data_IF_459288762067
#
_entry.id   IF_459288762067
#
_cell.length_a   1.000
_cell.length_b   1.000
_cell.length_c   1.000
_cell.angle_alpha   90.00
_cell.angle_beta   90.00
_cell.angle_gamma   90.00
#
_symmetry.space_group_name_H-M   'P 1'
#
loop_
_entity.id
_entity.type
_entity.pdbx_description
1 polymer ?
#
# COMPACT_ATOMS: atom_id res chain seq x y z
N UNK A 1 -22.80 -4.25 20.89
CA UNK A 1 -21.97 -3.96 21.92
C UNK A 1 -21.85 -2.06 22.49
N UNK A 2 -22.28 -1.64 23.24
CA UNK A 2 -21.79 -0.24 23.75
C UNK A 2 -20.47 -0.59 24.56
N UNK A 3 -19.71 0.21 24.31
CA UNK A 3 -18.19 0.44 25.09
C UNK A 3 -17.91 1.82 25.41
N UNK A 4 -18.49 2.39 26.45
CA UNK A 4 -18.16 2.96 27.53
C UNK A 4 -16.27 3.30 27.98
N UNK A 5 -15.77 4.27 28.04
CA UNK A 5 -14.06 4.64 29.07
C UNK A 5 -14.20 5.51 29.42
N UNK A 6 -13.62 5.89 30.48
CA UNK A 6 -13.07 7.18 31.46
C UNK A 6 -12.63 8.31 29.99
N UNK A 7 -12.64 9.54 29.83
CA UNK A 7 -12.18 10.39 29.66
C UNK A 7 -10.81 10.73 29.60
N UNK A 8 -9.90 10.59 28.36
CA UNK A 8 -8.38 10.76 28.77
C UNK A 8 -7.97 11.57 27.17
N UNK A 9 -7.22 11.96 27.78
CA UNK A 9 -6.11 12.70 26.32
C UNK A 9 -5.72 12.16 25.57
N UNK A 10 -6.31 11.28 24.66
CA UNK A 10 -6.01 10.24 23.14
C UNK A 10 -5.52 11.48 22.15
N UNK A 11 -4.58 10.56 21.76
CA UNK A 11 -3.98 11.36 20.07
C UNK A 11 -5.24 11.06 18.94
N UNK A 12 -5.33 12.38 18.55
CA UNK A 12 -6.16 11.38 17.53
C UNK A 12 -5.20 11.34 15.81
N UNK A 13 -5.45 10.00 15.29
CA UNK A 13 -4.86 9.71 14.26
C UNK A 13 -5.99 10.64 13.13
N UNK A 14 -5.51 11.11 12.13
CA UNK A 14 -6.12 11.85 10.84
C UNK A 14 -6.08 10.65 10.14
N UNK A 15 -7.16 10.14 8.94
CA UNK A 15 -6.98 10.20 8.28
C UNK A 15 -7.56 10.53 6.98
N UNK A 16 -7.04 10.76 6.25
CA UNK A 16 -7.23 11.41 4.68
C UNK A 16 -7.35 10.89 3.46
N UNK A 17 -7.93 11.15 3.13
CA UNK A 17 -8.23 10.87 1.10
C UNK A 17 -8.23 11.91 0.43
N UNK A 18 -7.22 12.12 -0.33
CA UNK A 18 -7.23 12.88 -1.63
C UNK A 18 -7.64 11.91 -3.11
N UNK A 19 -8.51 12.85 -3.36
CA UNK A 19 -8.89 12.51 -5.03
C UNK A 19 -8.56 13.55 -5.82
N UNK A 20 -9.17 13.31 -7.31
CA UNK A 20 -9.08 14.38 -8.56
C UNK A 20 -8.37 13.55 -9.02
N UNK A 21 -8.33 14.66 -10.34
CA UNK A 21 -7.92 14.61 -11.64
C UNK A 21 -6.41 13.99 -11.65
N UNK A 22 -5.57 13.27 -13.09
CA UNK A 22 -4.02 13.42 -12.86
C UNK A 22 -3.47 14.93 -13.01
N UNK A 23 -2.62 15.17 -12.19
CA UNK A 23 -1.60 16.65 -12.25
C UNK A 23 -2.68 17.38 -11.48
N UNK A 24 -3.15 17.17 -10.05
CA UNK A 24 -4.00 18.36 -9.60
C UNK A 24 -3.58 18.38 -8.26
N UNK A 25 -1.97 18.02 -8.10
CA UNK A 25 -1.03 18.39 -7.20
C UNK A 25 -1.17 17.16 -6.01
N UNK A 26 -2.03 16.08 -5.58
CA UNK A 26 -2.16 15.38 -4.76
C UNK A 26 -0.95 14.52 -4.02
N UNK A 27 0.05 14.35 -4.85
CA UNK A 27 1.17 13.20 -4.41
C UNK A 27 2.12 14.73 -3.64
N UNK A 28 2.09 15.96 -4.42
CA UNK A 28 2.89 16.97 -3.75
C UNK A 28 1.96 17.04 -2.14
N UNK A 29 0.63 16.98 -2.34
CA UNK A 29 0.44 17.39 -1.19
C UNK A 29 0.55 16.30 0.13
N UNK A 30 0.48 15.25 0.07
CA UNK A 30 0.77 14.24 0.61
C UNK A 30 2.47 14.27 1.01
N UNK A 31 3.33 14.62 0.13
CA UNK A 31 4.48 15.00 0.75
C UNK A 31 5.26 16.35 1.46
N UNK A 32 3.99 16.94 1.71
CA UNK A 32 4.18 18.18 3.14
C UNK A 32 4.31 17.53 3.57
N UNK A 33 3.88 16.02 4.12
CA UNK A 33 3.81 15.40 5.32
C UNK A 33 5.66 15.25 5.69
N UNK A 34 6.81 15.49 4.95
CA UNK A 34 7.93 15.26 5.11
C UNK A 34 8.29 16.62 5.77
N UNK A 35 7.56 17.46 5.89
CA UNK A 35 8.09 18.79 6.12
C UNK A 35 7.65 18.72 8.25
N UNK A 36 7.16 17.90 8.46
CA UNK A 36 6.07 18.23 9.47
C UNK A 36 7.42 17.65 10.62
N UNK A 37 7.02 18.18 12.12
CA UNK A 37 7.53 17.63 13.09
C UNK A 37 6.82 17.01 14.03
N UNK A 38 7.34 15.84 15.15
CA UNK A 38 6.49 15.16 15.93
C UNK A 38 6.67 16.15 17.11
N UNK A 39 5.96 15.83 18.16
CA UNK A 39 6.05 16.67 19.58
C UNK A 39 6.99 17.34 19.99
N UNK A 40 8.03 15.64 19.49
CA UNK A 40 9.37 16.19 20.31
C UNK A 40 10.69 17.03 19.76
N UNK A 41 9.81 17.59 18.35
CA UNK A 41 10.77 18.54 17.13
C UNK A 41 11.14 17.84 16.32
N UNK A 42 11.65 16.72 16.54
CA UNK A 42 12.18 15.71 15.01
C UNK A 42 11.02 15.78 13.84
N UNK A 43 12.28 15.35 12.80
CA UNK A 43 11.52 15.21 11.77
C UNK A 43 10.02 13.54 11.92
N UNK A 44 9.02 13.81 10.87
CA UNK A 44 8.22 12.54 10.77
C UNK A 44 8.89 11.90 9.92
N UNK A 45 8.82 10.69 10.15
CA UNK A 45 9.28 9.85 9.50
C UNK A 45 8.00 9.18 8.55
N UNK A 46 8.24 9.00 7.37
CA UNK A 46 7.06 8.86 6.76
C UNK A 46 7.36 7.34 5.55
N UNK A 47 6.58 6.37 5.77
CA UNK A 47 5.94 4.72 5.30
C UNK A 47 5.50 5.36 3.40
N UNK A 48 5.99 5.60 2.60
CA UNK A 48 5.22 5.62 1.41
C UNK A 48 5.35 4.61 0.28
N UNK A 49 4.28 4.03 0.15
CA UNK A 49 3.78 3.00 -0.50
C UNK A 49 3.35 3.11 -2.18
N UNK A 50 4.08 2.95 -2.58
CA UNK A 50 3.92 3.70 -4.66
C UNK A 50 3.53 2.40 -5.22
N UNK A 51 2.46 2.46 -5.28
CA UNK A 51 1.83 1.48 -6.60
C UNK A 51 1.84 1.64 -7.64
N UNK A 52 2.64 2.93 -7.95
CA UNK A 52 2.87 3.56 -9.12
C UNK A 52 4.25 3.07 -9.91
N UNK A 53 5.00 3.16 -9.23
CA UNK A 53 6.66 2.85 -9.23
C UNK A 53 7.75 3.98 -9.57
N UNK A 54 7.58 4.85 -8.78
CA UNK A 54 8.49 6.25 -9.16
C UNK A 54 7.49 7.87 -8.99
N UNK A 55 6.21 7.21 -8.66
CA UNK A 55 5.70 8.83 -8.23
C UNK A 55 6.31 9.57 -7.14
N UNK A 56 6.96 9.25 -6.25
CA UNK A 56 7.47 10.02 -5.52
C UNK A 56 9.14 10.33 -5.79
N UNK A 57 9.26 9.50 -6.78
CA UNK A 57 10.96 9.98 -7.23
C UNK A 57 11.47 11.28 -7.75
N UNK A 58 10.49 11.98 -8.13
CA UNK A 58 10.39 13.35 -8.91
C UNK A 58 10.38 14.47 -7.89
N UNK A 59 9.92 13.95 -6.61
CA UNK A 59 9.94 15.11 -5.67
C UNK A 59 11.27 14.80 -4.30
N UNK A 60 12.04 13.90 -4.54
CA UNK A 60 13.13 13.72 -3.70
C UNK A 60 14.20 14.70 -3.75
N UNK A 61 14.63 15.13 -4.92
CA UNK A 61 15.43 16.06 -5.08
C UNK A 61 14.92 17.37 -4.37
N UNK A 62 13.63 17.64 -4.76
CA UNK A 62 13.07 18.81 -4.40
C UNK A 62 13.24 18.97 -2.74
N UNK A 63 12.49 17.74 -1.98
CA UNK A 63 12.35 17.61 -0.74
C UNK A 63 14.11 17.59 -0.06
N UNK A 64 15.01 17.38 -0.66
CA UNK A 64 16.38 17.45 0.10
C UNK A 64 16.99 18.60 -0.17
N UNK A 65 16.61 19.58 -1.35
CA UNK A 65 16.95 20.69 -1.29
C UNK A 65 16.30 21.49 -0.15
N UNK A 66 15.18 21.05 0.02
CA UNK A 66 14.53 21.90 1.58
C UNK A 66 14.89 21.62 2.45
N UNK A 67 16.03 21.02 2.99
CA UNK A 67 16.11 20.58 4.41
C UNK A 67 15.56 19.15 4.78
N UNK A 68 15.22 18.09 3.85
CA UNK A 68 14.19 16.85 4.51
C UNK A 68 15.66 16.06 4.27
N UNK A 69 15.84 15.17 5.10
CA UNK A 69 16.42 14.20 5.82
C UNK A 69 15.52 12.99 5.27
N UNK A 70 16.32 12.23 3.66
CA UNK A 70 15.55 11.04 2.89
C UNK A 70 15.47 9.96 4.05
N UNK A 71 16.34 9.96 5.05
CA UNK A 71 16.73 8.38 5.76
C UNK A 71 15.45 8.19 6.54
N UNK A 72 14.32 9.70 6.45
CA UNK A 72 13.39 9.82 7.64
C UNK A 72 12.19 9.38 6.02
N UNK A 73 12.16 8.58 5.27
CA UNK A 73 11.01 8.12 4.81
C UNK A 73 11.72 6.83 3.95
N UNK A 74 11.25 5.85 3.82
CA UNK A 74 10.72 4.68 3.79
C UNK A 74 9.66 4.53 2.36
N UNK A 75 10.09 4.27 1.24
CA UNK A 75 9.74 3.91 0.50
C UNK A 75 9.04 2.90 -0.38
N UNK A 76 8.17 2.16 -0.72
CA UNK A 76 8.03 0.81 -1.13
C UNK A 76 7.14 1.03 -2.39
N UNK A 77 7.62 0.19 -3.29
CA UNK A 77 7.22 -0.28 -4.37
C UNK A 77 6.42 -1.43 -4.62
N UNK A 78 5.14 -1.03 -4.51
CA UNK A 78 4.16 -2.18 -4.36
C UNK A 78 2.86 -2.45 -5.56
N UNK A 79 2.65 -2.97 -5.88
CA UNK A 79 0.81 -3.19 -6.52
C UNK A 79 0.25 -4.21 -5.99
N UNK A 80 0.36 -4.82 -4.65
CA UNK A 80 -0.25 -5.56 -4.14
C UNK A 80 -1.04 -4.99 -3.16
N UNK A 81 -2.41 -5.20 -2.62
CA UNK A 81 -2.86 -4.64 -1.74
C UNK A 81 -2.57 -5.62 -0.46
N UNK A 82 -2.15 -7.07 -0.61
CA UNK A 82 -1.83 -7.77 0.43
C UNK A 82 -0.66 -7.08 0.99
N UNK A 83 0.76 -6.80 0.09
CA UNK A 83 1.37 -6.15 0.66
C UNK A 83 1.33 -5.10 1.48
N UNK A 84 0.95 -4.45 0.63
CA UNK A 84 -0.01 -2.65 1.14
C UNK A 84 -0.30 -2.83 2.87
N UNK A 85 -1.74 -3.87 2.90
CA UNK A 85 -1.94 -3.91 4.66
C UNK A 85 -0.95 -4.60 5.31
N UNK A 86 -0.05 -5.82 4.95
CA UNK A 86 1.21 -6.23 5.68
C UNK A 86 2.28 -5.25 6.35
N UNK A 87 2.10 -3.86 5.14
CA UNK A 87 3.17 -2.78 5.58
C UNK A 87 2.48 -1.83 6.72
N UNK A 88 0.93 -1.85 6.51
CA UNK A 88 0.15 -0.49 7.54
C UNK A 88 0.00 -2.13 8.99
N UNK A 89 -0.24 -3.05 8.77
CA UNK A 89 0.05 -3.74 9.91
C UNK A 89 1.30 -3.67 10.80
N UNK A 90 2.50 -3.80 10.06
CA UNK A 90 3.61 -4.08 10.88
C UNK A 90 3.99 -2.38 11.85
N UNK A 91 3.50 -1.53 11.01
CA UNK A 91 3.19 0.15 11.48
C UNK A 91 1.80 0.21 12.68
N UNK A 92 1.20 -0.33 12.34
CA UNK A 92 0.21 -0.45 13.61
C UNK A 92 0.59 -1.39 14.77
N UNK A 93 1.32 -2.18 14.69
CA UNK A 93 1.99 -3.43 15.32
C UNK A 93 3.86 -2.68 16.09
N UNK A 94 4.15 -2.02 15.53
CA UNK A 94 5.00 -1.38 15.62
C UNK A 94 6.22 -2.93 15.24
N UNK A 95 6.19 -3.34 14.53
CA UNK A 95 7.18 -4.07 14.06
C UNK A 95 8.10 -3.73 13.34
N UNK A 96 9.63 -3.92 12.85
CA UNK A 96 10.73 -3.31 12.57
C UNK A 96 10.26 -3.42 10.79
N UNK A 97 10.99 -2.91 10.14
CA UNK A 97 11.27 -3.18 9.16
C UNK A 97 12.53 -3.25 8.94
N UNK A 98 12.39 -3.95 7.10
CA UNK A 98 13.68 -4.68 6.93
C UNK A 98 14.16 -4.44 5.27
N UNK A 99 15.16 -3.92 4.86
CA UNK A 99 15.74 -3.57 4.18
C UNK A 99 15.28 -5.01 2.77
N UNK A 100 14.90 -4.43 1.53
CA UNK A 100 14.91 -5.45 0.72
C UNK A 100 15.30 -5.86 0.02
N UNK A 101 16.01 -7.26 -0.55
CA UNK A 101 16.91 -7.52 -1.80
C UNK A 101 16.29 -7.16 -3.03
N UNK A 102 17.38 -7.50 -4.11
CA UNK A 102 16.64 -7.62 -5.62
C UNK A 102 15.54 -8.20 -5.89
N UNK A 103 15.54 -8.96 -5.55
CA UNK A 103 14.20 -9.47 -5.64
C UNK A 103 13.23 -9.55 -4.86
N UNK A 104 13.09 -8.22 -4.39
CA UNK A 104 12.22 -7.71 -2.76
C UNK A 104 11.80 -8.95 -1.60
N UNK A 105 12.94 -9.76 -1.27
CA UNK A 105 12.42 -10.50 -0.18
C UNK A 105 13.38 -9.41 1.29
N UNK A 106 12.55 -9.60 2.23
CA UNK A 106 12.99 -9.12 3.19
C UNK A 106 14.45 -10.02 3.64
N UNK A 107 16.01 -9.04 4.04
CA UNK A 107 17.07 -8.98 4.71
C UNK A 107 16.96 -8.99 5.80
N UNK A 108 18.06 -9.62 6.79
CA UNK A 108 18.83 -9.34 8.06
C UNK A 108 18.64 -8.30 8.60
N UNK A 109 18.82 -7.21 7.97
CA UNK A 109 19.10 -5.88 7.98
C UNK A 109 17.62 -4.90 8.42
N UNK A 110 18.00 -3.67 9.19
CA UNK A 110 16.66 -2.99 9.94
C UNK A 110 17.03 -2.09 8.94
N UNK A 111 15.61 -1.57 9.07
CA UNK A 111 15.92 -0.10 8.30
C UNK A 111 15.83 0.94 9.42
N UNK A 112 16.61 1.86 9.28
CA UNK A 112 16.97 3.19 10.48
C UNK A 112 16.49 4.30 9.57
N UNK A 113 15.94 5.02 10.53
CA UNK A 113 15.84 6.42 10.54
C UNK A 113 16.85 7.54 10.63
N UNK A 114 16.93 8.60 10.34
CA UNK A 114 18.16 9.50 10.36
C UNK A 114 18.72 9.64 12.11
N UNK A 115 18.55 8.83 12.41
CA UNK A 115 19.27 9.13 13.80
C UNK A 115 20.09 7.90 14.25
N UNK A 116 19.71 6.70 12.93
CA UNK A 116 19.99 5.66 13.52
C UNK A 116 19.48 4.23 13.90
N UNK A 117 18.29 4.42 14.73
CA UNK A 117 17.07 4.07 15.10
C UNK A 117 16.13 3.09 14.34
N UNK A 118 15.67 1.88 14.61
CA UNK A 118 14.78 1.50 14.13
C UNK A 118 13.71 2.08 13.69
N UNK A 119 13.58 2.53 12.02
CA UNK A 119 12.30 3.17 11.68
C UNK A 119 10.91 2.83 12.26
N UNK A 120 10.33 3.98 12.54
CA UNK A 120 8.74 3.60 12.69
C UNK A 120 8.09 5.20 12.09
N UNK A 121 7.36 4.22 11.15
CA UNK A 121 6.22 5.59 10.47
C UNK A 121 5.33 6.46 11.30
N UNK A 122 5.54 7.49 11.47
CA UNK A 122 4.68 8.86 12.01
C UNK A 122 3.48 8.70 11.56
N UNK A 123 3.97 8.72 9.73
CA UNK A 123 2.33 8.31 9.08
C UNK A 123 2.61 7.73 7.98
N UNK A 124 1.40 7.76 6.93
CA UNK A 124 2.09 6.39 6.22
C UNK A 124 0.88 7.19 5.00
N UNK A 125 1.62 7.42 3.60
CA UNK A 125 0.72 7.49 2.81
C UNK A 125 0.83 6.18 1.68
N UNK A 126 -0.44 6.27 0.83
CA UNK A 126 -0.32 5.09 0.02
C UNK A 126 -0.89 6.17 -1.28
N UNK A 127 -0.15 6.35 -2.25
CA UNK A 127 -0.37 6.99 -3.94
C UNK A 127 -0.40 6.25 -4.78
N UNK A 128 -1.71 6.12 -5.33
CA UNK A 128 -1.95 5.48 -6.65
C UNK A 128 -2.84 4.40 -6.37
N UNK A 129 -4.08 4.64 -5.45
CA UNK A 129 -5.17 3.49 -5.25
C UNK A 129 -5.86 3.20 -6.19
N UNK A 130 -6.30 3.79 -7.24
CA UNK A 130 -6.53 3.44 -8.51
C UNK A 130 -5.75 2.06 -9.35
N UNK A 131 -4.13 1.99 -8.75
CA UNK A 131 -3.19 1.04 -9.56
C UNK A 131 -3.79 0.22 -8.65
N UNK A 132 -3.70 -0.08 -7.69
CA UNK A 132 -4.04 -1.29 -6.43
C UNK A 132 -5.28 -1.58 -6.90
N UNK A 133 -6.23 -1.09 -7.11
CA UNK A 133 -7.60 -1.28 -7.65
C UNK A 133 -7.94 -2.12 -8.69
N UNK A 134 -7.00 -1.52 -10.05
CA UNK A 134 -7.12 -2.11 -10.94
C UNK A 134 -6.10 -3.36 -11.01
N UNK A 135 -5.24 -3.53 -10.32
CA UNK A 135 -4.59 -4.56 -10.25
C UNK A 135 -4.75 -6.25 -9.52
N UNK A 136 -5.59 -6.11 -8.35
CA UNK A 136 -6.62 -6.45 -7.24
C UNK A 136 -7.49 -7.01 -8.01
N UNK A 137 -8.56 -6.29 -9.08
CA UNK A 137 -9.86 -7.12 -9.61
C UNK A 137 -8.83 -7.85 -10.82
N UNK A 138 -7.59 -7.52 -11.65
CA UNK A 138 -7.32 -8.60 -12.51
C UNK A 138 -7.03 -9.94 -12.47
N UNK A 139 -6.08 -9.79 -10.93
CA UNK A 139 -5.57 -11.17 -10.00
C UNK A 139 -7.14 -11.37 -9.42
N UNK A 140 -8.22 -10.93 -9.29
CA UNK A 140 -9.35 -11.79 -9.41
C UNK A 140 -10.23 -12.68 -10.05
N UNK A 141 -10.14 -11.61 -11.39
CA UNK A 141 -10.42 -12.32 -12.71
C UNK A 141 -9.28 -13.49 -13.16
N UNK A 142 -7.92 -13.32 -13.06
CA UNK A 142 -7.21 -14.57 -13.08
C UNK A 142 -7.52 -15.59 -12.15
N UNK A 143 -7.65 -15.41 -11.24
CA UNK A 143 -8.82 -16.21 -10.35
C UNK A 143 -9.64 -17.03 -10.86
N UNK A 144 -10.63 -16.02 -10.50
CA UNK A 144 -12.01 -16.64 -11.49
C UNK A 144 -11.50 -17.85 -12.32
N UNK A 145 -10.88 -17.22 -13.65
CA UNK A 145 -10.48 -18.38 -14.78
C UNK A 145 -9.69 -19.51 -14.17
N UNK A 146 -9.01 -19.77 -13.31
CA UNK A 146 -8.18 -20.74 -13.02
C UNK A 146 -9.57 -21.70 -12.37
N UNK A 147 -10.28 -21.03 -11.66
CA UNK A 147 -11.42 -21.60 -10.89
C UNK A 147 -12.39 -22.28 -11.96
N UNK A 148 -13.19 -21.68 -12.72
CA UNK A 148 -13.40 -22.12 -14.40
C UNK A 148 -12.65 -23.41 -14.79
N UNK A 149 -11.45 -23.01 -14.96
CA UNK A 149 -10.45 -24.13 -15.99
C UNK A 149 -11.06 -25.57 -15.35
N UNK A 150 -11.14 -25.52 -13.91
CA UNK A 150 -10.86 -26.66 -12.82
C UNK A 150 -12.46 -27.05 -12.59
N UNK A 151 -13.55 -26.54 -13.09
CA UNK A 151 -14.71 -26.70 -13.20
C UNK A 151 -14.76 -27.61 -14.31
N UNK A 152 -14.29 -26.48 -15.89
CA UNK A 152 -14.75 -27.25 -16.93
C UNK A 152 -13.72 -28.67 -17.18
N UNK A 153 -13.22 -29.00 -16.44
CA UNK A 153 -12.50 -29.76 -16.20
C UNK A 153 -12.81 -30.91 -15.41
N UNK A 154 -13.83 -30.90 -14.35
CA UNK A 154 -14.41 -31.74 -14.22
C UNK A 154 -15.44 -31.83 -14.76
N UNK A 155 -16.10 -30.94 -16.02
CA UNK A 155 -17.56 -30.94 -16.25
C UNK A 155 -17.30 -31.90 -18.12
N UNK A 156 -16.12 -32.15 -17.77
CA UNK A 156 -15.73 -32.97 -19.32
C UNK A 156 -15.78 -32.45 -20.31
N UNK A 157 -15.57 -31.00 -20.35
CA UNK A 157 -15.31 -29.70 -21.37
C UNK A 157 -14.61 -29.61 -22.10
N UNK A 158 -14.43 -29.75 -23.27
CA UNK A 158 -13.47 -29.60 -24.52
C UNK A 158 -12.93 -28.49 -25.63
N UNK A 159 -12.61 -28.01 -25.92
CA UNK A 159 -12.71 -27.50 -27.42
C UNK A 159 -13.04 -25.78 -26.99
N UNK A 160 -13.69 -25.71 -27.98
CA UNK A 160 -14.60 -23.71 -27.89
C UNK A 160 -15.48 -23.99 -26.08
N UNK A 161 -15.94 -24.90 -26.24
CA UNK A 161 -17.01 -24.99 -25.28
C UNK A 161 -16.23 -25.00 -23.47
N UNK A 162 -14.91 -25.15 -23.88
CA UNK A 162 -13.94 -25.26 -22.87
C UNK A 162 -13.54 -23.85 -22.38
N UNK A 163 -13.07 -23.65 -23.63
CA UNK A 163 -13.04 -22.09 -24.06
C UNK A 163 -13.11 -20.99 -23.14
N UNK A 164 -14.46 -21.02 -24.27
CA UNK A 164 -15.60 -20.52 -23.39
C UNK A 164 -15.95 -20.31 -22.49
N UNK A 165 -15.91 -21.44 -20.96
CA UNK A 165 -16.28 -21.67 -20.16
C UNK A 165 -14.82 -20.60 -19.20
N UNK A 166 -13.90 -20.50 -19.47
CA UNK A 166 -12.43 -20.48 -18.85
C UNK A 166 -12.60 -18.83 -18.85
N UNK A 167 -12.48 -18.39 -20.68
CA UNK A 167 -13.18 -16.98 -21.06
C UNK A 167 -13.95 -16.17 -20.54
N UNK A 168 -14.87 -16.64 -20.43
CA UNK A 168 -16.31 -16.08 -19.72
C UNK A 168 -16.17 -16.11 -18.42
N UNK A 169 -15.30 -15.99 -17.85
CA UNK A 169 -14.99 -16.46 -16.07
C UNK A 169 -14.99 -14.58 -15.51
N UNK A 170 -16.00 -14.44 -15.01
CA UNK A 170 -15.99 -12.87 -14.21
C UNK A 170 -16.23 -13.18 -12.85
N UNK A 171 -15.90 -11.48 -12.12
CA UNK A 171 -15.71 -12.14 -10.78
C UNK A 171 -17.41 -12.08 -9.98
N UNK A 172 -17.54 -13.08 -8.82
CA UNK A 172 -18.38 -13.73 -8.39
C UNK A 172 -18.81 -12.60 -7.26
N UNK A 173 -19.65 -12.77 -6.98
CA UNK A 173 -20.52 -11.31 -5.76
C UNK A 173 -19.09 -11.42 -4.55
N UNK A 174 -19.00 -12.65 -4.08
CA UNK A 174 -17.82 -13.28 -3.37
C UNK A 174 -16.49 -12.28 -3.58
N UNK A 175 -16.25 -12.03 -5.01
CA UNK A 175 -14.76 -11.81 -5.19
C UNK A 175 -15.01 -10.44 -4.74
N UNK A 176 -16.13 -9.94 -5.28
CA UNK A 176 -16.18 -8.44 -5.24
C UNK A 176 -15.71 -7.63 -2.82
N UNK A 177 -16.10 -8.72 -2.40
CA UNK A 177 -16.35 -8.20 -0.78
C UNK A 177 -14.37 -8.38 -0.89
N UNK A 178 -13.31 -8.93 -1.38
CA UNK A 178 -12.34 -9.19 -1.13
C UNK A 178 -11.55 -7.15 -1.89
N UNK A 179 -12.41 -6.70 -2.83
CA UNK A 179 -12.36 -5.12 -3.68
C UNK A 179 -12.61 -4.21 -2.77
N UNK A 180 -13.88 -4.45 -2.12
CA UNK A 180 -14.17 -3.26 -0.95
C UNK A 180 -13.75 -3.35 0.40
N UNK A 181 -13.02 -2.00 0.54
CA UNK A 181 -12.69 -1.69 1.79
C UNK A 181 -13.46 -1.20 2.61
#
# INVERSE_FOLDING_TARGET
MAKARKASVTESKLGMILYGKPFTGKSTMAMQLAYFKRPDGKPFRLLYLDPESGSIDDYLGDLSANGVNLENIYIVYTQSLGEVRQYIAKVKNNEDFYELDDDGNETDEVVVDADGEPFRADAIVVDGTTILNLTTKQGLVEFSKKRNKVKADKDGLVGDARLVKIEGAGMELKDYQTVNF
#
